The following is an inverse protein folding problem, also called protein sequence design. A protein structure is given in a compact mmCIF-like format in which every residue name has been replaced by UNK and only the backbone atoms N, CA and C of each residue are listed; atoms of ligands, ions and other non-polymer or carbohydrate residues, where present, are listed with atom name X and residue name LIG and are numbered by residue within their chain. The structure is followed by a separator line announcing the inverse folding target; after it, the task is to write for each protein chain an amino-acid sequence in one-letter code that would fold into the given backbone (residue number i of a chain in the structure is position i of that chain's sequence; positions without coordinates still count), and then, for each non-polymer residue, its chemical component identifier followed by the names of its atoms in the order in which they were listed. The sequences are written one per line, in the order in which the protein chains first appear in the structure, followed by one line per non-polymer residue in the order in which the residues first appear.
data_IF_466865970842
#
_entry.id   IF_466865970842
#
_cell.length_a   1.000
_cell.length_b   1.000
_cell.length_c   1.000
_cell.angle_alpha   90.00
_cell.angle_beta   90.00
_cell.angle_gamma   90.00
#
_symmetry.space_group_name_H-M   'P 1'
#
loop_
_entity.id
_entity.type
_entity.pdbx_description
1 polymer ?
#
# COMPACT_ATOMS: atom_id res chain seq x y z
N UNK A 1 -44.28 46.48 61.26
CA UNK A 1 -44.21 44.95 60.93
C UNK A 1 -44.95 44.26 59.72
N UNK A 2 -44.85 44.78 58.63
CA UNK A 2 -45.26 43.77 57.06
C UNK A 2 -44.16 43.81 56.32
N UNK A 3 -43.50 42.58 55.96
CA UNK A 3 -42.80 42.48 54.68
C UNK A 3 -43.00 42.34 53.48
N UNK A 4 -41.85 43.23 52.56
CA UNK A 4 -42.02 43.18 51.19
C UNK A 4 -41.58 42.08 50.80
N UNK A 5 -42.24 41.39 49.79
CA UNK A 5 -41.68 40.57 48.78
C UNK A 5 -40.67 41.18 47.72
N UNK A 6 -39.37 40.55 47.80
CA UNK A 6 -38.74 40.52 46.67
C UNK A 6 -38.47 39.55 45.36
N UNK A 7 -38.55 39.72 44.37
CA UNK A 7 -38.52 39.26 43.26
C UNK A 7 -37.14 38.79 42.70
N UNK A 8 -36.77 37.19 42.81
CA UNK A 8 -35.39 37.01 42.48
C UNK A 8 -35.28 36.48 40.83
N UNK A 9 -34.82 36.98 40.12
CA UNK A 9 -34.36 36.62 38.67
C UNK A 9 -33.41 35.75 38.62
N UNK A 10 -33.40 34.53 37.85
CA UNK A 10 -32.31 33.72 37.73
C UNK A 10 -31.64 33.69 36.16
N UNK A 11 -30.46 34.92 35.76
CA UNK A 11 -29.91 34.87 34.44
C UNK A 11 -28.97 33.61 34.25
N UNK A 12 -28.96 32.58 33.94
CA UNK A 12 -27.93 31.37 33.47
C UNK A 12 -26.93 32.06 32.42
N UNK A 13 -25.78 32.35 32.73
CA UNK A 13 -24.54 32.51 31.81
C UNK A 13 -24.30 30.73 31.10
N UNK A 14 -24.09 30.73 29.61
CA UNK A 14 -23.46 30.14 29.09
C UNK A 14 -22.45 30.49 28.27
N UNK A 15 -20.90 29.90 28.94
CA UNK A 15 -19.64 30.36 28.89
C UNK A 15 -19.60 29.28 27.20
N UNK A 16 -19.45 30.50 26.25
CA UNK A 16 -18.73 30.19 24.67
C UNK A 16 -17.46 29.85 24.90
N UNK A 17 -16.84 28.71 24.36
CA UNK A 17 -15.37 28.53 24.66
C UNK A 17 -14.84 29.15 23.08
N UNK A 18 -13.64 29.54 22.81
CA UNK A 18 -12.93 30.09 21.65
C UNK A 18 -12.77 28.86 20.87
N UNK A 19 -12.91 28.85 19.67
CA UNK A 19 -12.52 28.33 18.30
C UNK A 19 -11.32 28.48 18.39
N UNK A 20 -10.02 27.48 18.06
CA UNK A 20 -8.55 27.12 17.94
C UNK A 20 -8.86 27.33 16.36
N UNK A 21 -8.15 28.28 15.94
CA UNK A 21 -8.11 28.24 14.57
C UNK A 21 -6.98 27.46 14.46
N UNK A 22 -7.02 25.48 13.75
CA UNK A 22 -5.82 25.10 13.38
C UNK A 22 -5.30 25.55 11.90
N UNK A 23 -3.74 25.71 12.39
CA UNK A 23 -3.02 26.53 11.31
C UNK A 23 -2.55 24.89 10.38
N UNK A 24 -3.06 24.98 9.11
CA UNK A 24 -3.15 23.87 7.81
C UNK A 24 -1.58 23.93 8.12
N UNK A 25 -0.40 22.67 7.81
CA UNK A 25 0.69 22.83 7.64
C UNK A 25 0.55 22.45 6.29
N UNK A 26 1.80 22.85 4.94
CA UNK A 26 1.90 22.50 4.08
C UNK A 26 1.97 21.24 3.64
N UNK A 27 1.53 20.89 2.56
CA UNK A 27 1.62 19.07 2.30
C UNK A 27 2.92 19.18 1.89
N UNK A 28 3.63 17.70 2.08
CA UNK A 28 5.01 17.46 1.30
C UNK A 28 4.48 17.26 -0.24
N UNK A 29 5.62 17.36 -0.53
CA UNK A 29 6.12 18.14 -2.62
C UNK A 29 5.31 16.47 -2.60
N UNK A 30 4.03 16.52 -3.40
CA UNK A 30 3.63 15.79 -4.51
C UNK A 30 4.05 14.51 -4.75
N UNK A 31 3.83 13.27 -4.70
CA UNK A 31 3.75 11.72 -4.89
C UNK A 31 4.25 12.40 -6.72
N UNK A 32 5.16 11.42 -7.08
CA UNK A 32 6.22 11.09 -8.05
C UNK A 32 4.57 10.00 -8.69
N UNK A 33 4.39 10.53 -10.00
CA UNK A 33 3.20 9.82 -10.56
C UNK A 33 4.51 8.97 -11.06
N UNK A 34 4.78 7.75 -11.00
CA UNK A 34 5.26 6.65 -11.50
C UNK A 34 4.41 6.42 -12.97
N UNK A 35 4.95 6.11 -14.21
CA UNK A 35 3.62 6.16 -15.26
C UNK A 35 4.39 4.59 -15.37
N UNK A 36 4.04 3.47 -15.51
CA UNK A 36 4.29 2.24 -15.85
C UNK A 36 3.73 1.78 -17.22
N UNK A 37 3.68 2.69 -18.15
CA UNK A 37 3.34 2.31 -19.31
C UNK A 37 3.94 2.46 -20.54
N UNK A 38 4.56 1.37 -21.19
CA UNK A 38 5.67 1.53 -22.36
C UNK A 38 4.64 1.94 -23.60
N UNK A 39 5.06 3.43 -23.70
CA UNK A 39 4.30 3.45 -25.44
C UNK A 39 4.94 2.83 -26.36
N UNK A 40 4.10 1.73 -26.63
CA UNK A 40 3.97 0.57 -27.71
C UNK A 40 3.04 1.17 -28.89
N UNK A 41 3.38 0.61 -29.97
CA UNK A 41 2.40 0.89 -30.85
C UNK A 41 1.50 0.40 -30.81
N UNK A 42 0.90 -0.44 -30.12
CA UNK A 42 -0.39 -1.34 -29.83
C UNK A 42 -1.12 -0.67 -28.44
N UNK A 43 -1.25 0.27 -28.32
CA UNK A 43 -2.25 0.66 -26.95
C UNK A 43 -1.52 0.16 -25.64
N UNK A 44 -2.00 0.78 -24.68
CA UNK A 44 -1.77 0.21 -23.47
C UNK A 44 -3.26 0.60 -22.00
N UNK A 45 -3.43 0.00 -21.45
CA UNK A 45 -4.00 0.20 -20.12
C UNK A 45 -3.40 0.94 -18.59
N UNK A 46 -4.20 1.54 -17.88
CA UNK A 46 -3.58 2.13 -16.83
C UNK A 46 -5.08 1.49 -15.83
N UNK A 47 -4.33 1.16 -14.60
CA UNK A 47 -5.32 0.73 -13.13
C UNK A 47 -4.63 1.80 -12.41
N UNK A 48 -6.33 2.41 -11.86
CA UNK A 48 -5.74 2.97 -10.72
C UNK A 48 -6.73 2.73 -9.56
N UNK A 49 -6.12 2.84 -8.40
CA UNK A 49 -7.29 2.25 -6.86
C UNK A 49 -6.95 3.62 -6.41
N UNK A 50 -8.25 4.12 -6.23
CA UNK A 50 -8.87 5.37 -5.37
C UNK A 50 -8.62 5.00 -4.15
N UNK A 51 -9.68 4.14 -3.54
CA UNK A 51 -9.83 3.94 -1.91
C UNK A 51 -10.72 2.90 -1.67
N UNK A 52 -10.08 2.41 -0.53
CA UNK A 52 -11.27 1.32 0.36
C UNK A 52 -12.43 2.08 1.04
N UNK A 53 -13.07 1.23 1.05
CA UNK A 53 -14.47 1.88 2.26
C UNK A 53 -13.98 1.63 2.92
N UNK A 54 -15.01 1.35 4.37
CA UNK A 54 -15.07 0.81 5.55
C UNK A 54 -14.82 -0.24 5.68
N UNK A 55 -15.50 -1.29 4.67
CA UNK A 55 -16.25 -2.79 4.32
C UNK A 55 -15.17 -3.44 3.36
N UNK A 56 -15.60 -4.45 3.03
CA UNK A 56 -14.94 -4.81 1.13
C UNK A 56 -15.17 -4.83 0.45
N UNK A 57 -15.23 -2.90 0.03
CA UNK A 57 -15.28 -2.73 -0.79
C UNK A 57 -14.01 -1.79 -1.24
N UNK A 58 -14.03 -1.53 -2.78
CA UNK A 58 -12.96 -0.85 -3.43
C UNK A 58 -13.09 -0.14 -4.54
N UNK A 59 -12.70 0.91 -4.02
CA UNK A 59 -12.80 1.64 -5.73
C UNK A 59 -12.05 2.19 -6.67
N UNK A 60 -11.78 2.11 -7.89
CA UNK A 60 -11.03 2.19 -9.25
C UNK A 60 -11.03 2.55 -9.96
N UNK A 61 -10.02 3.10 -11.29
CA UNK A 61 -10.79 3.57 -12.51
C UNK A 61 -9.58 2.92 -13.22
N UNK A 62 -10.11 2.49 -14.33
CA UNK A 62 -9.19 1.86 -15.21
C UNK A 62 -9.66 2.69 -16.99
N UNK A 63 -8.34 3.12 -18.04
CA UNK A 63 -8.52 3.50 -19.07
C UNK A 63 -7.82 2.39 -19.96
N UNK A 64 -8.00 2.28 -21.15
CA UNK A 64 -7.37 1.67 -22.30
C UNK A 64 -7.30 2.91 -22.99
N UNK A 65 -6.18 2.89 -23.61
CA UNK A 65 -5.42 3.70 -24.97
C UNK A 65 -5.46 3.20 -25.53
N UNK A 66 -6.13 3.71 -27.12
CA UNK A 66 -5.65 3.17 -28.14
C UNK A 66 -4.31 3.12 -29.00
N UNK A 67 -3.99 1.64 -30.09
CA UNK A 67 -2.56 2.20 -30.05
C UNK A 67 -2.75 3.43 -31.02
N UNK A 68 -1.33 3.52 -30.94
CA UNK A 68 -0.76 4.95 -32.07
C UNK A 68 -1.37 4.71 -33.47
N UNK A 69 -2.31 6.16 -33.62
CA UNK A 69 -2.51 6.13 -35.02
C UNK A 69 -4.11 5.44 -34.98
N UNK A 70 -4.46 5.45 -33.95
CA UNK A 70 -6.24 4.70 -33.84
C UNK A 70 -6.34 5.72 -32.60
N UNK A 71 -7.67 6.01 -33.01
CA UNK A 71 -8.50 7.14 -32.13
C UNK A 71 -8.03 8.29 -32.13
N UNK A 72 -8.03 9.21 -30.61
CA UNK A 72 -7.85 10.71 -30.93
C UNK A 72 -6.55 10.54 -30.10
N UNK A 73 -5.67 10.75 -29.51
CA UNK A 73 -4.20 11.18 -29.21
C UNK A 73 -4.25 11.55 -27.60
N UNK A 74 -4.18 10.91 -26.96
CA UNK A 74 -4.18 10.87 -25.52
C UNK A 74 -5.36 10.62 -25.24
N UNK A 75 -6.56 10.31 -25.61
CA UNK A 75 -7.91 10.31 -25.19
C UNK A 75 -7.77 8.52 -24.92
N UNK A 76 -8.49 7.85 -23.87
CA UNK A 76 -8.58 6.30 -23.90
C UNK A 76 -10.22 6.18 -24.49
N UNK A 77 -10.50 4.91 -25.13
CA UNK A 77 -11.10 5.04 -25.98
C UNK A 77 -12.30 3.32 -25.03
N UNK A 78 -11.53 3.06 -23.94
CA UNK A 78 -12.32 2.76 -23.22
C UNK A 78 -11.82 3.06 -21.63
N UNK A 79 -12.90 3.28 -20.73
CA UNK A 79 -13.04 3.66 -19.54
C UNK A 79 -13.79 3.08 -18.66
N UNK A 80 -13.30 2.76 -17.59
CA UNK A 80 -14.94 2.49 -16.29
C UNK A 80 -14.14 2.97 -15.08
N UNK A 81 -15.20 3.29 -14.31
CA UNK A 81 -14.47 4.44 -13.12
C UNK A 81 -16.39 3.78 -11.93
N UNK A 82 -15.84 3.21 -11.04
CA UNK A 82 -16.82 2.67 -10.29
C UNK A 82 -15.94 1.40 -9.01
N UNK A 83 -17.10 0.32 -8.28
CA UNK A 83 -17.11 -0.09 -7.01
C UNK A 83 -16.90 -1.33 -7.08
N UNK A 84 -15.87 -2.42 -6.85
CA UNK A 84 -15.85 -3.57 -6.51
C UNK A 84 -15.81 -3.43 -5.18
N UNK A 85 -17.38 -4.38 -4.52
CA UNK A 85 -17.83 -4.90 -3.40
C UNK A 85 -18.01 -6.28 -3.23
N UNK A 86 -17.62 -6.72 -1.98
CA UNK A 86 -18.37 -8.26 -1.44
C UNK A 86 -18.98 -7.77 -0.13
N UNK A 87 -20.16 -8.48 -0.64
CA UNK A 87 -21.22 -7.87 -0.06
C UNK A 87 -20.87 -9.02 1.86
N UNK A 88 -21.29 -8.45 2.73
CA UNK A 88 -21.05 -9.38 4.15
C UNK A 88 -21.32 -10.80 3.89
N UNK A 89 -22.20 -11.28 3.52
CA UNK A 89 -22.81 -12.69 3.56
C UNK A 89 -22.74 -12.93 2.47
N UNK A 90 -22.00 -12.74 1.40
CA UNK A 90 -21.39 -13.09 -0.05
C UNK A 90 -19.56 -13.02 -0.24
N UNK A 91 -19.46 -14.62 -0.74
CA UNK A 91 -18.18 -14.52 -1.46
C UNK A 91 -18.09 -13.98 -3.11
N UNK A 92 -19.48 -13.71 -3.52
CA UNK A 92 -19.60 -13.46 -5.18
C UNK A 92 -19.51 -11.42 -5.18
N UNK A 93 -18.15 -11.28 -5.77
CA UNK A 93 -18.17 -9.77 -6.00
C UNK A 93 -19.33 -9.17 -7.00
N UNK A 94 -19.26 -7.66 -6.52
CA UNK A 94 -20.45 -6.92 -7.15
C UNK A 94 -19.92 -5.49 -7.80
N UNK A 95 -19.91 -5.48 -9.15
CA UNK A 95 -19.21 -4.70 -9.63
C UNK A 95 -20.38 -3.16 -9.97
N UNK A 96 -19.83 -1.83 -9.11
CA UNK A 96 -20.66 -0.90 -9.70
C UNK A 96 -19.84 0.07 -10.76
N UNK A 97 -20.63 0.39 -12.08
CA UNK A 97 -19.25 1.09 -12.83
C UNK A 97 -20.72 2.60 -13.27
N UNK A 98 -20.46 3.39 -12.12
CA UNK A 98 -20.55 4.55 -12.03
C UNK A 98 -20.43 5.09 -13.35
N UNK A 99 -19.38 5.40 -14.36
CA UNK A 99 -18.90 5.88 -15.74
C UNK A 99 -17.70 5.12 -16.54
N UNK A 100 -18.45 4.74 -17.91
CA UNK A 100 -17.79 3.41 -18.35
C UNK A 100 -17.96 4.04 -19.86
N UNK A 101 -17.07 3.87 -20.38
CA UNK A 101 -17.40 3.68 -21.95
C UNK A 101 -18.61 3.19 -22.52
N UNK A 102 -19.22 3.25 -23.52
CA UNK A 102 -20.32 2.88 -24.16
C UNK A 102 -21.56 3.54 -23.13
N UNK A 103 -21.33 4.44 -22.36
CA UNK A 103 -22.69 5.33 -21.70
C UNK A 103 -22.57 6.66 -22.56
N UNK A 104 -23.74 7.65 -22.42
CA UNK A 104 -24.25 8.80 -23.58
C UNK A 104 -23.04 9.69 -22.93
N UNK A 105 -22.25 9.64 -21.95
CA UNK A 105 -21.52 10.69 -21.45
C UNK A 105 -20.11 10.81 -22.04
N UNK A 106 -19.32 11.98 -22.61
CA UNK A 106 -18.42 11.87 -23.40
C UNK A 106 -17.08 11.69 -22.17
N UNK A 107 -16.07 11.17 -22.22
CA UNK A 107 -14.76 11.19 -21.60
C UNK A 107 -13.96 12.81 -20.91
N UNK A 108 -14.11 13.02 -20.05
CA UNK A 108 -13.40 13.74 -19.59
C UNK A 108 -12.93 14.00 -18.62
N UNK A 109 -11.55 14.30 -18.26
CA UNK A 109 -10.82 14.22 -16.80
C UNK A 109 -11.57 15.42 -15.80
N UNK A 110 -12.25 16.50 -16.00
CA UNK A 110 -12.94 16.81 -15.15
C UNK A 110 -14.42 15.42 -14.45
N UNK A 111 -14.90 14.90 -15.23
CA UNK A 111 -15.74 14.15 -15.01
C UNK A 111 -14.97 12.92 -14.03
N UNK A 112 -14.00 12.44 -14.91
CA UNK A 112 -13.24 11.56 -13.96
C UNK A 112 -12.77 12.10 -12.32
N UNK A 113 -12.44 13.87 -12.42
CA UNK A 113 -12.27 14.02 -10.74
C UNK A 113 -13.66 13.99 -9.47
N UNK A 114 -14.85 14.81 -10.86
CA UNK A 114 -16.17 14.87 -9.88
C UNK A 114 -16.50 13.72 -9.61
N UNK A 115 -16.36 12.27 -10.04
CA UNK A 115 -16.79 10.89 -9.62
C UNK A 115 -15.75 10.58 -8.64
N UNK A 116 -14.68 10.56 -8.66
CA UNK A 116 -13.85 10.34 -7.64
C UNK A 116 -14.01 11.30 -6.56
N UNK A 117 -14.48 12.38 -6.44
CA UNK A 117 -15.00 13.41 -5.22
C UNK A 117 -16.09 12.80 -4.85
N UNK A 118 -17.29 12.17 -5.84
CA UNK A 118 -18.02 11.40 -4.93
C UNK A 118 -18.44 10.05 -4.84
N UNK A 119 -17.03 9.05 -5.00
CA UNK A 119 -16.67 8.22 -4.67
C UNK A 119 -15.96 8.69 -3.22
N UNK A 120 -15.47 8.94 -2.72
CA UNK A 120 -15.01 9.80 -2.12
C UNK A 120 -15.79 10.19 -0.56
N UNK A 121 -16.73 11.04 -0.79
CA UNK A 121 -17.63 11.42 -0.29
C UNK A 121 -18.63 9.74 0.36
N UNK A 122 -18.84 9.03 -0.70
CA UNK A 122 -19.18 7.45 -0.32
C UNK A 122 -18.25 6.83 0.65
N UNK A 123 -17.44 7.41 1.11
CA UNK A 123 -16.51 6.85 2.01
C UNK A 123 -15.03 5.78 1.49
N UNK A 124 -15.08 5.82 -0.02
CA UNK A 124 -14.03 5.18 -0.68
C UNK A 124 -12.45 5.95 -0.86
N UNK A 125 -12.10 6.34 0.08
CA UNK A 125 -10.80 7.51 0.27
C UNK A 125 -9.74 6.82 0.77
N UNK A 126 -10.72 5.57 1.90
CA UNK A 126 -9.42 4.88 3.03
C UNK A 126 -7.88 4.49 2.46
N UNK A 127 -7.11 4.82 2.80
CA UNK A 127 -6.02 4.17 2.12
C UNK A 127 -5.54 2.41 2.50
N UNK A 128 -5.26 1.76 1.36
CA UNK A 128 -4.50 0.36 1.99
C UNK A 128 -3.44 0.24 1.93
N UNK A 129 -2.89 -1.11 1.93
CA UNK A 129 -1.30 -1.55 2.08
C UNK A 129 -1.48 -1.98 0.44
N UNK A 130 -0.36 -2.08 0.09
CA UNK A 130 0.16 -2.42 -1.78
C UNK A 130 1.26 -2.94 -1.59
N UNK A 131 1.26 -4.48 -2.28
CA UNK A 131 2.02 -4.93 -2.40
C UNK A 131 2.22 -5.22 -3.65
N UNK A 132 3.82 -4.73 -4.49
CA UNK A 132 3.88 -4.85 -5.97
C UNK A 132 4.54 -6.31 -6.50
N UNK A 133 4.16 -7.08 -6.88
CA UNK A 133 4.73 -8.47 -7.07
C UNK A 133 5.73 -8.40 -8.11
N UNK A 134 7.01 -8.65 -7.87
CA UNK A 134 8.21 -8.15 -8.97
C UNK A 134 7.99 -9.18 -9.82
N UNK A 135 8.90 -8.64 -11.32
CA UNK A 135 9.06 -9.46 -11.93
C UNK A 135 10.28 -10.24 -12.00
N UNK A 136 11.24 -10.03 -11.29
CA UNK A 136 12.60 -10.22 -11.56
C UNK A 136 12.57 -11.91 -10.90
N UNK A 137 13.39 -12.24 -10.98
CA UNK A 137 13.25 -14.10 -10.08
C UNK A 137 13.65 -13.77 -8.87
N UNK A 138 12.46 -14.75 -7.86
CA UNK A 138 12.42 -14.71 -6.64
C UNK A 138 14.04 -16.29 -6.27
N UNK A 139 14.85 -15.55 -5.18
CA UNK A 139 15.91 -16.33 -5.23
C UNK A 139 15.32 -17.97 -4.84
N UNK A 140 16.29 -18.70 -5.41
CA UNK A 140 16.76 -20.38 -5.23
C UNK A 140 16.46 -20.46 -3.99
N UNK A 141 15.07 -20.90 -2.94
CA UNK A 141 14.70 -21.37 -2.25
C UNK A 141 13.54 -21.80 -2.55
N UNK A 142 13.22 -23.36 -1.89
CA UNK A 142 11.70 -24.30 -1.92
C UNK A 142 10.52 -23.48 -1.20
N UNK A 143 9.77 -23.14 -2.65
CA UNK A 143 8.55 -22.68 -1.79
C UNK A 143 8.28 -21.01 -1.56
N UNK A 144 9.59 -20.23 -1.76
CA UNK A 144 9.76 -18.97 -1.55
C UNK A 144 8.89 -18.53 -2.89
N UNK A 145 9.10 -18.52 -4.22
CA UNK A 145 8.71 -18.35 -5.01
C UNK A 145 7.11 -18.23 -5.13
N UNK A 146 6.23 -19.31 -4.56
CA UNK A 146 4.89 -19.41 -4.41
C UNK A 146 4.07 -18.90 -3.67
N UNK A 147 5.14 -18.41 -3.24
CA UNK A 147 4.29 -17.67 -1.87
C UNK A 147 4.77 -16.33 -2.08
N UNK A 148 5.66 -15.90 -3.09
CA UNK A 148 5.72 -14.19 -3.80
C UNK A 148 4.68 -14.10 -4.62
N UNK A 149 4.55 -14.92 -5.57
CA UNK A 149 4.69 -14.85 -6.81
C UNK A 149 2.82 -15.02 -6.90
N UNK A 150 2.57 -15.97 -6.10
CA UNK A 150 0.71 -16.51 -6.31
C UNK A 150 -0.05 -16.49 -5.01
N UNK A 151 -1.53 -17.09 -5.39
CA UNK A 151 -2.52 -16.60 -4.06
C UNK A 151 -2.49 -17.43 -2.99
N UNK A 152 -1.34 -18.49 -3.00
CA UNK A 152 -1.23 -19.71 -2.19
C UNK A 152 -1.43 -19.37 -0.93
N UNK A 153 -0.80 -18.43 -0.26
CA UNK A 153 -1.11 -18.16 1.43
C UNK A 153 -2.68 -17.12 1.70
N UNK A 154 -3.27 -17.36 0.80
CA UNK A 154 -4.38 -16.51 1.30
C UNK A 154 -5.30 -17.15 1.93
N UNK A 155 -5.46 -18.49 1.91
CA UNK A 155 -6.24 -19.20 2.37
C UNK A 155 -7.39 -18.83 2.06
N UNK A 156 -8.50 -19.10 1.01
CA UNK A 156 -9.73 -18.82 1.10
C UNK A 156 -10.73 -19.79 0.89
N UNK A 157 -11.91 -20.09 1.65
CA UNK A 157 -12.95 -21.00 2.32
C UNK A 157 -13.83 -21.13 1.26
N UNK A 158 -13.04 -20.13 -0.13
CA UNK A 158 -13.75 -20.74 -1.38
C UNK A 158 -13.03 -20.96 -2.40
N UNK A 159 -13.32 -21.58 -3.38
CA UNK A 159 -12.34 -21.88 -4.98
C UNK A 159 -12.97 -20.58 -5.84
N UNK A 160 -11.89 -19.00 -6.19
CA UNK A 160 -12.36 -18.44 -6.57
C UNK A 160 -11.91 -18.73 -7.98
N UNK A 161 -12.76 -18.48 -9.09
CA UNK A 161 -12.28 -18.51 -10.60
C UNK A 161 -11.40 -17.48 -10.51
N UNK A 162 -9.92 -18.09 -10.74
CA UNK A 162 -8.63 -17.01 -11.09
C UNK A 162 -8.55 -17.45 -12.50
N UNK A 163 -7.93 -16.65 -13.06
CA UNK A 163 -7.47 -16.04 -14.43
C UNK A 163 -6.53 -17.45 -14.78
N UNK A 164 -6.82 -17.98 -16.16
CA UNK A 164 -5.53 -18.49 -16.87
C UNK A 164 -4.18 -18.22 -16.50
N UNK A 165 -3.50 -19.36 -17.05
CA UNK A 165 -1.51 -19.34 -16.67
C UNK A 165 -1.02 -18.00 -17.46
N UNK A 166 -1.93 -17.06 -18.75
CA UNK A 166 -1.51 -16.17 -19.22
C UNK A 166 -1.27 -15.00 -18.35
N UNK A 167 -1.90 -14.72 -17.09
CA UNK A 167 -1.84 -13.72 -16.48
C UNK A 167 -0.88 -14.10 -14.64
N UNK A 168 -0.73 -13.08 -14.99
CA UNK A 168 0.77 -13.40 -13.71
C UNK A 168 0.04 -12.27 -12.54
N UNK A 169 0.08 -12.62 -11.55
CA UNK A 169 -0.51 -11.66 -9.91
C UNK A 169 0.96 -10.50 -10.38
N UNK A 170 0.62 -9.15 -10.20
CA UNK A 170 1.26 -8.02 -10.10
C UNK A 170 0.99 -6.94 -9.37
N UNK A 171 -0.29 -6.68 -8.44
CA UNK A 171 -0.41 -6.14 -7.13
C UNK A 171 -1.27 -6.79 -6.14
N UNK A 172 -1.70 -6.47 -5.15
CA UNK A 172 -2.19 -7.05 -4.39
C UNK A 172 -2.40 -5.45 -3.16
N UNK A 173 -3.90 -5.08 -3.46
CA UNK A 173 -4.46 -4.02 -2.57
C UNK A 173 -4.97 -4.28 -0.92
N UNK A 174 -4.10 -4.64 0.34
CA UNK A 174 -5.00 -4.66 1.10
C UNK A 174 -6.03 -3.69 1.71
N UNK A 175 -6.84 -4.28 2.26
CA UNK A 175 -8.06 -3.65 2.96
C UNK A 175 -7.01 -2.60 4.21
N UNK A 176 -7.60 -1.62 4.62
CA UNK A 176 -7.17 -1.09 6.01
C UNK A 176 -6.96 -2.49 7.33
N UNK A 177 -8.28 -2.81 7.01
CA UNK A 177 -8.54 -3.63 7.93
C UNK A 177 -7.56 -5.15 8.02
N UNK A 178 -7.21 -5.60 6.96
CA UNK A 178 -6.91 -6.35 6.89
C UNK A 178 -7.58 -8.03 6.44
N UNK A 179 -8.77 -7.58 5.67
CA UNK A 179 -10.04 -8.41 6.15
C UNK A 179 -10.12 -9.17 4.80
N UNK A 180 -9.78 -8.20 3.56
CA UNK A 180 -10.02 -8.35 2.40
C UNK A 180 -9.06 -8.07 1.24
N UNK A 181 -8.65 -8.37 0.44
CA UNK A 181 -7.57 -7.73 -0.58
C UNK A 181 -8.29 -8.22 -2.02
N UNK A 182 -7.90 -6.91 -3.19
CA UNK A 182 -8.38 -6.74 -4.35
C UNK A 182 -6.56 -7.29 -5.00
N UNK A 183 -6.46 -8.14 -5.34
CA UNK A 183 -5.56 -8.93 -6.72
C UNK A 183 -5.81 -8.50 -8.00
N UNK A 184 -4.42 -8.39 -8.58
CA UNK A 184 -4.34 -7.69 -9.71
C UNK A 184 -3.68 -8.41 -10.65
N UNK A 185 -4.03 -9.53 -11.62
CA UNK A 185 -3.75 -9.49 -12.68
C UNK A 185 -2.85 -9.64 -13.81
N UNK A 186 -2.12 -9.01 -14.40
CA UNK A 186 -1.70 -8.57 -15.84
C UNK A 186 -1.18 -9.79 -16.90
N UNK A 187 -1.77 -9.82 -18.34
CA UNK A 187 -1.75 -10.74 -19.05
C UNK A 187 -0.71 -9.67 -19.94
N UNK A 188 0.68 -9.84 -19.84
CA UNK A 188 1.64 -8.90 -20.50
C UNK A 188 1.60 -9.40 -21.89
N UNK A 189 1.39 -10.57 -22.53
CA UNK A 189 1.04 -10.72 -24.15
C UNK A 189 0.40 -9.55 -24.62
N UNK A 190 -0.55 -9.40 -23.91
CA UNK A 190 -1.81 -8.02 -24.33
C UNK A 190 -1.28 -7.20 -23.89
N UNK A 191 -1.16 -5.76 -25.04
CA UNK A 191 -1.30 -4.45 -24.25
C UNK A 191 -2.43 -3.96 -23.98
N UNK A 192 -3.76 -4.57 -24.24
CA UNK A 192 -5.38 -4.08 -23.38
C UNK A 192 -5.90 -5.34 -23.23
N UNK A 193 -6.73 -4.94 -22.48
CA UNK A 193 -7.34 -5.37 -21.34
C UNK A 193 -6.75 -6.73 -20.45
N UNK A 194 -5.34 -5.82 -20.46
CA UNK A 194 -4.07 -6.51 -19.62
C UNK A 194 -4.52 -7.58 -18.23
N UNK A 195 -5.77 -6.27 -17.43
CA UNK A 195 -5.89 -6.57 -16.14
C UNK A 195 -7.41 -7.29 -16.11
N UNK A 196 -6.52 -8.59 -15.28
CA UNK A 196 -7.87 -9.15 -14.66
C UNK A 196 -7.67 -8.60 -12.76
N UNK A 197 -8.82 -8.20 -12.58
CA UNK A 197 -9.23 -7.79 -11.05
C UNK A 197 -9.70 -9.30 -10.16
N UNK A 198 -9.50 -9.34 -8.92
CA UNK A 198 -10.45 -10.28 -7.86
C UNK A 198 -10.25 -9.95 -7.03
N UNK A 199 -11.86 -9.39 -6.23
CA UNK A 199 -11.60 -8.77 -4.52
C UNK A 199 -11.99 -10.22 -3.70
N UNK A 200 -11.54 -10.52 -3.14
CA UNK A 200 -11.69 -11.95 -1.95
C UNK A 200 -11.64 -11.25 -0.67
N UNK A 201 -12.27 -12.08 0.64
CA UNK A 201 -12.03 -12.02 1.99
C UNK A 201 -10.82 -12.70 1.93
N UNK A 202 -10.23 -12.41 3.15
CA UNK A 202 -8.55 -13.10 3.54
C UNK A 202 -9.39 -14.30 4.88
N UNK A 203 -8.83 -15.33 4.91
CA UNK A 203 -9.09 -16.57 6.23
C UNK A 203 -7.62 -16.44 6.96
N UNK A 204 -7.00 -16.35 6.13
CA UNK A 204 -5.48 -16.16 6.88
C UNK A 204 -5.23 -14.35 7.56
N UNK A 205 -5.05 -14.38 8.64
CA UNK A 205 -5.14 -13.42 9.43
C UNK A 205 -3.12 -13.05 9.48
N UNK A 206 -2.29 -13.95 9.00
CA UNK A 206 -1.27 -13.83 8.87
C UNK A 206 -0.47 -13.88 7.77
N UNK A 207 -1.98 -13.53 6.54
CA UNK A 207 -0.70 -13.67 5.03
C UNK A 207 -0.32 -12.55 5.11
N UNK A 208 -0.32 -11.24 5.59
CA UNK A 208 0.76 -10.36 5.50
C UNK A 208 2.01 -10.37 5.82
N UNK A 209 2.23 -10.90 6.96
CA UNK A 209 2.93 -10.83 7.88
C UNK A 209 4.11 -12.17 7.38
N UNK A 210 3.14 -13.51 7.01
CA UNK A 210 3.96 -14.41 6.30
C UNK A 210 4.50 -14.31 4.84
N UNK A 211 4.10 -13.43 3.92
CA UNK A 211 4.56 -12.38 3.03
C UNK A 211 5.80 -11.54 3.18
N UNK A 212 5.72 -10.66 4.39
CA UNK A 212 6.45 -9.75 4.55
C UNK A 212 7.75 -10.89 5.30
N UNK A 213 7.71 -11.67 5.78
CA UNK A 213 8.66 -12.82 6.11
C UNK A 213 9.38 -13.52 4.51
N UNK A 214 8.27 -13.68 3.10
CA UNK A 214 9.42 -14.12 2.34
C UNK A 214 9.91 -13.04 1.71
N UNK A 215 9.53 -11.75 1.08
CA UNK A 215 10.05 -10.84 1.09
C UNK A 215 11.45 -10.09 1.90
N UNK A 216 11.62 -10.06 3.17
CA UNK A 216 12.83 -10.25 3.75
C UNK A 216 13.54 -11.73 2.98
N UNK A 217 13.18 -12.55 3.39
CA UNK A 217 13.90 -13.94 3.22
C UNK A 217 14.83 -13.52 2.05
N UNK A 218 14.00 -13.42 0.85
CA UNK A 218 14.33 -13.24 -0.59
C UNK A 218 15.20 -11.96 -0.64
N UNK A 219 14.91 -10.99 0.05
CA UNK A 219 15.56 -9.99 -0.51
C UNK A 219 17.26 -10.29 0.21
N UNK A 220 17.35 -10.98 1.62
CA UNK A 220 18.82 -11.28 2.03
C UNK A 220 19.20 -12.14 0.74
N UNK A 221 18.75 -13.28 0.06
CA UNK A 221 19.16 -14.13 -0.69
C UNK A 221 19.72 -13.48 -1.97
N UNK A 222 18.88 -12.75 -2.88
CA UNK A 222 19.20 -11.60 -3.91
C UNK A 222 20.71 -11.22 -3.46
N UNK A 223 20.83 -10.24 -1.92
CA UNK A 223 21.89 -9.85 -2.03
C UNK A 223 23.10 -11.09 -1.39
N UNK A 224 23.16 -11.99 -1.13
CA UNK A 224 23.42 -12.87 -0.68
C UNK A 224 24.43 -13.49 -2.01
N UNK A 225 23.40 -14.32 -2.86
CA UNK A 225 23.71 -14.93 -3.86
C UNK A 225 24.22 -14.26 -5.32
N UNK A 226 23.50 -12.85 -5.40
CA UNK A 226 23.68 -12.45 -6.57
C UNK A 226 24.09 -11.32 -6.44
N UNK A 227 24.95 -10.62 -5.71
CA UNK A 227 25.06 -8.90 -4.80
C UNK A 227 24.28 -8.12 -5.48
N UNK A 228 22.57 -8.14 -5.52
CA UNK A 228 21.64 -7.63 -6.09
C UNK A 228 21.02 -6.70 -5.09
N UNK A 229 22.50 -5.71 -4.50
CA UNK A 229 21.71 -4.41 -3.70
C UNK A 229 20.41 -3.99 -3.67
N UNK A 230 20.44 -3.48 -4.90
CA UNK A 230 18.80 -2.82 -5.62
C UNK A 230 17.68 -3.98 -5.47
N UNK A 231 17.55 -5.09 -6.18
CA UNK A 231 17.06 -5.86 -5.78
C UNK A 231 16.16 -6.15 -4.25
N UNK A 232 17.51 -6.76 -3.34
CA UNK A 232 17.66 -6.93 -2.08
C UNK A 232 16.75 -5.87 -0.87
N UNK A 233 17.45 -4.11 -1.33
CA UNK A 233 16.28 -3.27 -0.55
C UNK A 233 14.96 -3.37 -0.95
N UNK A 234 14.70 -3.18 -2.39
CA UNK A 234 13.07 -3.38 -2.97
C UNK A 234 12.27 -4.46 -2.08
N UNK A 235 12.81 -5.72 -1.99
CA UNK A 235 12.09 -6.71 -1.34
C UNK A 235 11.74 -6.07 0.34
N UNK A 236 12.96 -5.69 0.80
CA UNK A 236 12.87 -4.94 2.32
C UNK A 236 11.75 -4.20 2.16
N UNK A 237 11.93 -3.13 1.05
CA UNK A 237 11.01 -2.16 1.38
C UNK A 237 9.70 -2.93 0.94
N UNK A 238 9.18 -3.65 -0.12
CA UNK A 238 7.75 -4.16 0.30
C UNK A 238 7.55 -4.88 1.52
N UNK A 239 8.38 -5.90 2.21
CA UNK A 239 8.36 -6.30 3.57
C UNK A 239 8.03 -5.49 4.92
N UNK A 240 8.64 -4.61 4.80
CA UNK A 240 8.74 -3.38 5.74
C UNK A 240 6.92 -2.73 5.62
N UNK A 241 6.78 -2.55 3.80
CA UNK A 241 5.56 -1.74 3.91
C UNK A 241 3.99 -3.23 4.24
N UNK A 242 4.31 -4.23 4.31
CA UNK A 242 3.38 -5.07 4.53
C UNK A 242 3.52 -5.13 6.32
N UNK A 243 4.75 -5.67 6.79
CA UNK A 243 4.54 -5.41 8.28
C UNK A 243 5.50 -4.48 9.06
N UNK A 244 5.41 -3.76 8.96
CA UNK A 244 5.67 -2.39 9.46
C UNK A 244 6.53 -2.72 11.05
N UNK A 245 6.10 -3.46 11.83
CA UNK A 245 6.65 -3.77 13.02
C UNK A 245 7.94 -5.13 13.02
N UNK A 246 7.67 -5.53 11.71
CA UNK A 246 8.70 -6.76 11.60
C UNK A 246 9.95 -6.17 11.96
N UNK A 247 10.99 -6.33 13.32
CA UNK A 247 11.89 -5.76 13.73
C UNK A 247 13.19 -6.11 12.78
N UNK A 248 13.25 -7.87 11.98
CA UNK A 248 14.18 -8.51 10.99
C UNK A 248 13.72 -7.32 9.75
N UNK A 249 12.30 -7.01 9.60
CA UNK A 249 12.14 -6.68 7.63
C UNK A 249 13.16 -5.05 8.12
N UNK A 250 13.07 -4.71 9.22
CA UNK A 250 13.61 -3.29 9.42
C UNK A 250 15.21 -2.85 9.68
N UNK A 251 15.62 -3.87 9.98
CA UNK A 251 17.00 -4.18 10.34
C UNK A 251 17.97 -4.39 9.29
N UNK A 252 17.06 -5.27 8.39
CA UNK A 252 18.11 -5.41 7.41
C UNK A 252 17.30 -4.38 6.26
N UNK A 253 16.86 -3.94 6.33
CA UNK A 253 15.94 -2.68 5.09
C UNK A 253 17.23 -1.54 5.73
N UNK A 254 17.39 -1.13 7.07
CA UNK A 254 18.02 -0.33 7.04
C UNK A 254 19.45 -0.38 6.79
N UNK A 255 20.30 -1.58 6.87
CA UNK A 255 21.50 -2.09 6.42
C UNK A 255 21.60 -1.68 5.04
N UNK A 256 20.77 -2.05 4.48
CA UNK A 256 20.43 -1.59 2.82
C UNK A 256 20.89 -0.45 2.10
N UNK A 257 19.76 0.41 2.79
CA UNK A 257 19.38 2.05 2.91
C UNK A 257 20.95 2.35 2.87
N UNK A 258 21.62 2.17 4.42
CA UNK A 258 22.78 2.75 4.31
C UNK A 258 24.02 2.02 3.72
N UNK A 259 24.16 0.97 2.94
CA UNK A 259 24.85 0.70 1.81
C UNK A 259 24.58 1.82 0.96
N UNK A 260 23.52 1.81 0.30
CA UNK A 260 23.03 2.77 -0.75
C UNK A 260 23.39 4.17 -0.79
N UNK A 261 23.66 4.90 0.56
CA UNK A 261 24.11 6.44 1.32
C UNK A 261 22.68 6.79 1.91
N UNK A 262 21.68 5.99 2.03
CA UNK A 262 20.47 6.61 2.22
C UNK A 262 20.16 6.90 4.00
N UNK A 263 21.23 7.25 4.65
CA UNK A 263 21.21 6.79 6.02
C UNK A 263 20.40 7.76 7.07
N UNK A 264 20.10 8.50 6.05
CA UNK A 264 18.37 9.28 7.35
C UNK A 264 17.79 7.73 7.44
N UNK A 265 17.15 7.75 6.16
CA UNK A 265 15.84 6.06 5.95
C UNK A 265 16.73 5.18 6.92
N UNK A 266 17.66 4.94 6.56
CA UNK A 266 18.32 3.90 7.25
C UNK A 266 18.38 3.83 9.27
N UNK A 267 18.72 5.17 9.38
CA UNK A 267 18.62 5.12 11.19
C UNK A 267 17.20 5.36 11.38
N UNK A 268 15.73 5.55 10.29
CA UNK A 268 14.37 5.70 10.90
C UNK A 268 14.35 3.94 11.05
N UNK A 269 14.69 3.56 9.98
CA UNK A 269 14.33 2.18 9.99
C UNK A 269 15.21 1.25 10.88
N UNK A 270 16.38 1.46 11.36
CA UNK A 270 17.16 0.96 12.64
C UNK A 270 16.20 1.12 13.93
N UNK A 271 16.04 2.51 14.08
CA UNK A 271 15.33 2.47 15.43
C UNK A 271 14.14 2.06 15.54
N UNK A 272 12.97 1.54 14.71
CA UNK A 272 12.35 0.94 14.69
C UNK A 272 12.39 -0.67 15.19
N UNK A 273 13.38 -1.24 14.50
CA UNK A 273 13.75 -2.38 14.81
C UNK A 273 14.14 -2.88 15.92
N UNK A 274 15.28 -1.29 16.64
CA UNK A 274 16.05 -1.43 17.77
C UNK A 274 14.40 -1.42 18.80
N UNK A 275 13.72 -0.72 18.39
CA UNK A 275 12.49 -0.63 19.60
C UNK A 275 11.50 -1.89 19.61
N UNK A 276 12.17 -2.40 18.51
CA UNK A 276 11.20 -3.62 18.70
C UNK A 276 11.55 -5.04 19.36
N UNK A 277 13.15 -4.87 18.82
CA UNK A 277 14.01 -5.79 19.16
C UNK A 277 15.34 -5.45 19.67
N UNK A 278 15.64 -5.36 21.19
CA UNK A 278 16.41 -4.55 21.49
C UNK A 278 17.71 -5.17 21.27
N UNK A 279 17.99 -6.56 20.80
CA UNK A 279 19.40 -7.16 20.69
C UNK A 279 19.80 -6.87 18.52
N UNK A 280 18.75 -5.89 18.39
CA UNK A 280 19.09 -5.31 17.09
C UNK A 280 20.54 -4.02 17.23
N UNK A 281 20.34 -3.67 18.62
CA UNK A 281 21.62 -2.59 18.84
C UNK A 281 22.83 -3.28 18.44
N UNK A 282 22.67 -4.67 19.54
CA UNK A 282 24.34 -5.63 19.45
C UNK A 282 24.48 -5.65 17.88
N UNK A 283 23.59 -6.06 16.99
CA UNK A 283 23.96 -6.86 16.03
C UNK A 283 24.23 -5.15 14.95
N UNK A 284 23.67 -4.27 14.80
CA UNK A 284 24.00 -3.21 14.18
C UNK A 284 25.56 -2.40 14.58
N UNK A 285 25.52 -2.24 16.20
CA UNK A 285 26.86 -2.20 16.56
C UNK A 285 28.13 -2.89 15.84
N UNK A 286 27.60 -4.26 16.00
CA UNK A 286 28.69 -4.96 15.28
C UNK A 286 28.93 -4.81 13.62
N UNK A 287 28.21 -4.72 12.84
CA UNK A 287 27.65 -5.27 11.30
C UNK A 287 28.57 -4.15 10.25
N UNK A 288 29.14 -4.50 9.94
CA UNK A 288 29.90 -3.63 9.07
C UNK A 288 29.64 -2.98 8.35
N UNK A 289 28.40 -2.80 7.81
CA UNK A 289 27.76 -1.66 7.16
C UNK A 289 26.84 -0.41 7.84
N UNK A 290 27.48 -0.41 9.38
CA UNK A 290 26.96 0.70 10.35
C UNK A 290 28.74 0.95 10.42
N UNK A 291 29.45 0.70 9.96
CA UNK A 291 30.88 1.08 10.60
C UNK A 291 31.33 2.47 10.74
N UNK A 292 31.27 3.34 9.65
CA UNK A 292 30.98 4.81 9.09
C UNK A 292 30.13 5.79 10.17
N UNK A 293 28.74 5.17 10.25
CA UNK A 293 28.36 5.75 11.55
C UNK A 293 28.66 5.87 13.05
N UNK A 294 29.28 4.90 13.29
CA UNK A 294 29.91 4.67 14.79
C UNK A 294 30.25 5.58 15.02
N UNK A 295 30.24 6.96 15.05
CA UNK A 295 30.71 7.94 15.37
C UNK A 295 30.10 9.07 15.72
N UNK A 296 28.44 9.06 14.34
CA UNK A 296 27.58 9.57 14.45
C UNK A 296 26.13 9.68 15.63
N UNK A 297 26.32 10.39 16.00
CA UNK A 297 25.68 10.57 17.29
C UNK A 297 24.22 9.95 17.30
N UNK A 298 23.33 10.14 16.06
CA UNK A 298 22.37 9.65 16.00
C UNK A 298 21.86 8.12 15.96
N UNK A 299 23.04 7.67 15.61
CA UNK A 299 23.35 5.96 15.55
C UNK A 299 23.46 5.99 17.01
N UNK A 300 24.42 6.12 17.61
CA UNK A 300 24.63 5.86 18.82
C UNK A 300 23.46 6.36 19.79
N UNK A 301 22.74 6.97 19.60
CA UNK A 301 21.61 7.38 20.42
C UNK A 301 20.32 5.99 20.50
N UNK A 302 20.38 5.83 18.47
CA UNK A 302 19.86 4.56 19.05
C UNK A 302 20.19 3.31 19.51
N UNK A 303 21.26 3.23 19.91
CA UNK A 303 21.51 1.77 19.89
C UNK A 303 21.94 1.73 21.51
N UNK A 304 22.02 3.19 21.96
CA UNK A 304 22.78 2.86 23.58
C UNK A 304 20.89 3.18 24.16
N UNK A 305 20.55 3.74 23.23
CA UNK A 305 19.09 3.79 23.76
C UNK A 305 18.11 3.03 23.79
N UNK A 306 18.81 1.66 23.56
CA UNK A 306 17.64 0.43 23.59
C UNK A 306 17.22 0.05 25.14
N UNK A 307 16.25 -0.90 24.96
CA UNK A 307 16.18 -0.97 26.54
C UNK A 307 16.69 -2.27 26.53
N UNK A 308 17.50 -2.51 27.92
CA UNK A 308 18.54 -3.35 28.52
C UNK A 308 17.11 -4.40 28.42
N UNK A 309 17.89 -5.61 27.81
CA UNK A 309 16.38 -6.81 27.41
C UNK A 309 16.56 -7.70 28.84
N UNK A 310 15.66 -7.82 30.03
CA UNK A 310 15.69 -8.69 30.82
C UNK A 310 16.29 -9.84 30.33
N UNK A 311 17.27 -10.32 30.90
CA UNK A 311 17.77 -11.54 30.41
C UNK A 311 17.24 -12.78 31.12
#
# INVERSE_FOLDING_TARGET
MRRSLAVFALFSLVAAAPAAAARREPLPPSVVMVHTGTKTVSGYDELHFLGWNTSCGVALHYVSFPPTGKGLQGEPDRWRVGTLILPPDSNAEKGEWIYQSGSKKPWGWDILEKVKADLAQRGFDVRGRVEEIRREEVAAQPGLDNVIKTTATFRLGYNPRWPGPAFELSRIYYSPLGTCLLTVFRNRSKPRDSHFLRLVRIENPDVRRERARAHTTNGLLLYQDASDLEGAERELYIATGLDPESGVAQFHHARFLVLQGRIEEGLAALKIAVKRESDFAQKASAAPEFSDLRRDQRFRKIVEGAPRGER
#
